data_IF_192503211887
#
_entry.id   IF_192503211887
#
_cell.length_a   1.000
_cell.length_b   1.000
_cell.length_c   1.000
_cell.angle_alpha   90.00
_cell.angle_beta   90.00
_cell.angle_gamma   90.00
#
_symmetry.space_group_name_H-M   'P 1'
#
loop_
_entity.id
_entity.type
_entity.pdbx_description
1 polymer ?
#
# COMPACT_ATOMS: atom_id res chain seq x y z
N UNK A 1 -26.91 -12.62 2.26
CA UNK A 1 -27.41 -11.72 2.68
C UNK A 1 -26.42 -10.50 3.97
N UNK A 2 -25.82 -9.55 3.15
CA UNK A 2 -25.07 -9.08 4.16
C UNK A 2 -26.28 -8.27 5.27
N UNK A 3 -25.13 -8.29 6.67
CA UNK A 3 -26.08 -8.17 7.66
C UNK A 3 -25.74 -6.56 8.28
N UNK A 4 -25.94 -5.64 8.14
CA UNK A 4 -25.64 -4.20 8.45
C UNK A 4 -25.14 -4.35 9.99
N UNK A 5 -24.05 -3.75 9.84
CA UNK A 5 -23.68 -3.58 11.86
C UNK A 5 -23.95 -2.25 11.94
N UNK A 6 -25.09 -2.48 13.46
CA UNK A 6 -25.73 -1.33 13.90
C UNK A 6 -24.98 -0.94 15.58
N UNK A 7 -25.07 0.40 15.49
CA UNK A 7 -24.34 0.90 16.96
C UNK A 7 -25.53 -0.32 18.14
N UNK A 8 -25.04 -0.60 19.34
CA UNK A 8 -25.88 -1.14 20.19
C UNK A 8 -26.86 -0.31 21.41
N UNK A 9 -28.03 0.08 21.03
CA UNK A 9 -28.98 0.56 22.30
C UNK A 9 -28.74 0.43 23.46
N UNK A 10 -28.99 1.56 24.04
CA UNK A 10 -28.82 1.40 25.25
C UNK A 10 -30.23 0.67 25.92
N UNK A 11 -30.31 -0.31 26.74
CA UNK A 11 -31.28 -0.93 27.80
C UNK A 11 -32.18 -0.06 28.61
N UNK A 12 -33.40 -0.15 28.42
CA UNK A 12 -34.24 -0.01 29.20
C UNK A 12 -34.16 1.13 30.28
N UNK A 13 -33.40 0.24 31.60
CA UNK A 13 -33.29 1.05 32.73
C UNK A 13 -31.36 0.71 33.17
N UNK A 14 -30.44 0.38 32.17
CA UNK A 14 -28.96 0.13 32.23
C UNK A 14 -28.28 1.02 31.24
N UNK A 15 -27.11 0.79 31.98
CA UNK A 15 -26.22 1.36 30.88
C UNK A 15 -25.38 0.71 29.88
N UNK A 16 -24.54 1.32 29.21
CA UNK A 16 -24.01 0.59 28.50
C UNK A 16 -22.31 0.42 28.64
N UNK A 17 -21.34 -0.95 29.22
CA UNK A 17 -20.06 -0.95 29.19
C UNK A 17 -19.39 -0.09 28.16
N UNK A 18 -17.83 0.57 28.62
CA UNK A 18 -17.17 1.39 28.36
C UNK A 18 -16.84 0.71 26.66
N UNK A 19 -16.03 -0.99 26.90
CA UNK A 19 -16.31 -1.44 25.87
C UNK A 19 -17.52 -0.79 24.37
N UNK A 20 -18.32 -1.41 24.97
CA UNK A 20 -19.29 -1.21 24.30
C UNK A 20 -19.73 0.33 23.27
N UNK A 21 -19.49 1.36 24.34
CA UNK A 21 -19.44 2.90 23.98
C UNK A 21 -18.44 3.22 23.13
N UNK A 22 -17.21 2.53 22.96
CA UNK A 22 -16.16 2.83 22.12
C UNK A 22 -16.36 2.15 21.28
N UNK A 23 -17.21 0.61 20.94
CA UNK A 23 -17.72 0.08 19.66
C UNK A 23 -18.07 0.92 18.95
N UNK A 24 -19.06 1.18 19.60
CA UNK A 24 -20.24 2.18 18.68
C UNK A 24 -19.53 3.05 18.05
N UNK A 25 -19.24 4.16 18.97
CA UNK A 25 -18.21 5.21 18.24
C UNK A 25 -17.64 4.67 17.27
N UNK A 26 -17.05 3.90 17.04
CA UNK A 26 -16.25 3.29 16.19
C UNK A 26 -17.09 3.40 14.85
N UNK A 27 -18.30 2.46 15.10
CA UNK A 27 -19.44 2.18 14.04
C UNK A 27 -20.08 3.63 13.65
N UNK A 28 -20.49 4.53 14.73
CA UNK A 28 -21.16 5.81 14.03
C UNK A 28 -19.89 6.65 13.20
N UNK A 29 -18.82 6.65 13.45
CA UNK A 29 -17.82 7.25 13.06
C UNK A 29 -17.15 6.57 11.46
N UNK A 30 -16.89 5.27 11.32
CA UNK A 30 -17.69 4.91 9.89
C UNK A 30 -18.43 5.36 9.49
N UNK A 31 -19.27 5.44 9.72
CA UNK A 31 -20.95 5.62 9.21
C UNK A 31 -20.88 7.30 8.40
N UNK A 32 -20.39 7.99 9.46
CA UNK A 32 -20.37 9.56 8.76
C UNK A 32 -19.40 10.05 7.55
N UNK A 33 -17.99 8.93 7.89
CA UNK A 33 -17.47 8.98 6.59
C UNK A 33 -17.70 8.21 5.15
N UNK A 34 -18.87 7.56 5.06
CA UNK A 34 -19.66 7.02 4.01
C UNK A 34 -21.00 7.98 3.68
N UNK A 35 -21.52 9.37 5.21
CA UNK A 35 -22.47 10.12 4.59
C UNK A 35 -22.34 11.54 4.19
N UNK A 36 -21.28 12.27 4.07
CA UNK A 36 -20.98 13.28 3.59
C UNK A 36 -20.81 13.50 1.98
N UNK A 37 -21.39 12.41 1.53
CA UNK A 37 -20.76 13.18 -0.12
C UNK A 37 -22.06 11.87 -1.23
N UNK A 38 -23.41 12.24 -0.16
CA UNK A 38 -24.27 11.48 -0.74
C UNK A 38 -24.74 12.22 -1.92
N UNK A 39 -23.88 12.32 -3.04
CA UNK A 39 -24.22 12.60 -4.99
C UNK A 39 -24.97 11.65 -4.71
N UNK A 40 -27.24 11.79 -4.60
CA UNK A 40 -27.58 10.48 -4.97
C UNK A 40 -27.44 10.80 -6.69
N UNK A 41 -26.77 9.66 -7.50
CA UNK A 41 -27.46 9.60 -8.78
C UNK A 41 -29.04 9.12 -9.11
N UNK A 42 -29.34 10.29 -9.67
CA UNK A 42 -30.77 9.81 -9.76
C UNK A 42 -30.95 9.14 -11.38
N UNK A 43 -31.47 8.44 -12.17
CA UNK A 43 -31.35 7.24 -12.96
C UNK A 43 -31.14 8.46 -14.24
N UNK A 44 -31.40 9.59 -14.66
CA UNK A 44 -30.93 10.49 -15.62
C UNK A 44 -29.82 10.99 -15.54
N UNK A 45 -29.34 11.20 -14.21
CA UNK A 45 -27.41 11.45 -14.63
C UNK A 45 -26.84 10.19 -14.13
N UNK A 46 -27.10 9.01 -13.93
CA UNK A 46 -26.46 7.35 -13.99
C UNK A 46 -26.47 7.40 -15.76
N UNK A 47 -27.72 7.66 -16.24
CA UNK A 47 -27.52 7.37 -17.58
C UNK A 47 -26.98 7.99 -18.68
N UNK A 48 -26.85 9.19 -18.14
CA UNK A 48 -26.15 10.28 -18.94
C UNK A 48 -24.48 10.40 -18.91
N UNK A 49 -24.29 9.70 -17.66
CA UNK A 49 -22.68 9.86 -17.00
C UNK A 49 -22.68 8.37 -17.85
N UNK A 50 -23.11 7.05 -18.07
CA UNK A 50 -22.66 5.84 -18.43
C UNK A 50 -22.69 6.18 -19.87
N UNK A 51 -23.74 6.85 -20.53
CA UNK A 51 -23.60 6.88 -21.83
C UNK A 51 -22.54 7.63 -22.44
N UNK A 52 -22.26 8.49 -21.66
CA UNK A 52 -21.14 9.60 -22.02
C UNK A 52 -19.94 8.53 -21.56
N UNK A 53 -19.36 7.93 -20.46
CA UNK A 53 -18.72 7.15 -20.68
C UNK A 53 -18.64 5.87 -21.58
N UNK A 54 -19.28 5.47 -21.77
CA UNK A 54 -19.55 4.50 -23.36
C UNK A 54 -19.05 5.10 -24.79
N UNK A 55 -19.86 6.55 -24.58
CA UNK A 55 -19.31 6.88 -25.77
C UNK A 55 -17.48 7.63 -26.27
N UNK A 56 -17.33 7.99 -25.23
CA UNK A 56 -15.78 8.18 -24.92
C UNK A 56 -15.11 7.00 -25.52
N UNK A 57 -15.03 5.80 -24.52
CA UNK A 57 -14.61 4.44 -25.00
C UNK A 57 -14.63 3.99 -26.58
N UNK A 58 -15.86 4.26 -27.36
CA UNK A 58 -16.24 3.81 -27.97
C UNK A 58 -15.09 4.99 -29.45
N UNK A 59 -15.13 6.02 -28.86
CA UNK A 59 -14.70 7.30 -29.79
C UNK A 59 -13.22 6.91 -29.55
N UNK A 60 -12.34 6.46 -28.36
CA UNK A 60 -10.58 6.29 -28.29
C UNK A 60 -10.82 4.49 -28.66
N UNK A 61 -11.95 3.39 -29.07
CA UNK A 61 -11.77 2.33 -29.72
C UNK A 61 -11.31 2.53 -31.00
N UNK A 62 -12.22 3.58 -31.75
CA UNK A 62 -12.69 3.81 -32.85
C UNK A 62 -11.10 4.94 -33.59
N UNK A 63 -10.76 5.26 -32.25
CA UNK A 63 -9.41 6.08 -32.87
C UNK A 63 -8.16 5.41 -32.61
N UNK A 64 -7.96 4.34 -31.50
CA UNK A 64 -6.71 3.79 -31.53
C UNK A 64 -7.54 2.44 -31.27
N UNK A 65 -7.24 1.56 -32.99
CA UNK A 65 -7.77 0.41 -32.81
C UNK A 65 -6.49 -0.08 -32.45
N UNK A 66 -6.70 -1.46 -31.20
CA UNK A 66 -5.10 -2.24 -31.41
C UNK A 66 -4.79 -2.25 -32.78
N UNK A 67 -3.95 -1.59 -33.12
CA UNK A 67 -3.34 -1.85 -34.50
C UNK A 67 -1.87 -2.81 -33.99
N UNK A 68 -1.25 -3.88 -34.91
CA UNK A 68 -0.11 -4.75 -34.70
C UNK A 68 1.29 -4.28 -34.15
N UNK A 69 1.66 -2.88 -34.39
CA UNK A 69 2.36 -1.87 -33.98
C UNK A 69 2.14 -2.10 -31.99
N UNK A 70 0.56 -1.91 -31.14
CA UNK A 70 0.58 -1.87 -29.90
C UNK A 70 0.84 -2.46 -29.62
N UNK A 71 1.30 -3.93 -29.97
CA UNK A 71 2.04 -5.06 -29.44
C UNK A 71 3.38 -4.88 -29.60
N UNK A 72 4.14 -3.97 -30.29
CA UNK A 72 5.30 -3.73 -30.28
C UNK A 72 5.56 -2.81 -29.30
N UNK A 73 5.03 -1.49 -29.11
CA UNK A 73 4.80 -0.70 -28.00
C UNK A 73 4.56 -0.84 -26.54
N UNK A 74 3.93 -2.15 -26.58
CA UNK A 74 3.77 -2.59 -25.25
C UNK A 74 4.63 -3.38 -24.98
N UNK A 75 5.51 -4.24 -26.18
CA UNK A 75 6.41 -5.04 -25.71
C UNK A 75 7.55 -4.01 -25.41
N UNK A 76 7.60 -3.02 -25.58
CA UNK A 76 8.71 -1.79 -25.47
C UNK A 76 8.36 -1.37 -24.04
N UNK A 77 7.11 -0.89 -23.58
CA UNK A 77 7.17 -0.89 -21.94
C UNK A 77 7.39 -1.66 -21.28
N UNK A 78 6.61 -3.03 -21.54
CA UNK A 78 7.41 -4.14 -20.88
C UNK A 78 9.15 -4.46 -20.80
N UNK A 79 9.85 -4.47 -21.74
CA UNK A 79 11.12 -4.65 -21.45
C UNK A 79 11.67 -3.41 -20.51
N UNK A 80 11.14 -2.16 -20.65
CA UNK A 80 11.68 -1.15 -19.84
C UNK A 80 11.30 -1.08 -18.29
N UNK A 81 10.01 -1.55 -17.98
CA UNK A 81 9.44 -1.74 -17.15
C UNK A 81 10.81 -3.16 -16.17
N UNK A 82 11.05 -4.26 -17.22
CA UNK A 82 11.84 -5.54 -16.49
C UNK A 82 13.17 -4.69 -16.83
N UNK A 83 13.54 -3.46 -17.35
CA UNK A 83 15.32 -3.02 -17.26
C UNK A 83 15.24 -2.43 -15.89
N UNK A 84 14.19 -1.78 -15.66
CA UNK A 84 13.82 -0.92 -14.09
C UNK A 84 14.13 -1.79 -13.31
N UNK A 85 12.95 -2.81 -12.94
CA UNK A 85 13.40 -3.75 -12.08
C UNK A 85 14.84 -4.50 -12.21
N UNK A 86 15.49 -4.72 -13.07
CA UNK A 86 17.02 -5.19 -12.96
C UNK A 86 17.76 -4.66 -12.37
N UNK A 87 17.81 -3.27 -12.88
CA UNK A 87 18.30 -1.94 -12.05
C UNK A 87 18.22 -2.06 -10.88
N UNK A 88 17.15 -1.54 -10.26
CA UNK A 88 16.91 -1.84 -8.77
C UNK A 88 16.96 -2.85 -7.73
N UNK A 89 16.79 -4.22 -8.61
CA UNK A 89 17.70 -5.44 -7.75
C UNK A 89 19.01 -5.05 -7.54
N UNK A 90 19.93 -4.45 -8.70
CA UNK A 90 21.40 -4.39 -8.79
C UNK A 90 21.68 -3.13 -7.52
N UNK A 91 21.20 -2.65 -7.76
CA UNK A 91 21.15 -1.19 -6.35
C UNK A 91 21.01 -2.00 -4.97
N UNK A 92 19.73 -2.45 -4.92
CA UNK A 92 19.70 -3.37 -3.61
C UNK A 92 21.23 -3.96 -3.37
N UNK A 93 21.21 -4.87 -3.92
CA UNK A 93 22.29 -6.02 -3.87
C UNK A 93 23.28 -4.86 -3.68
N UNK A 94 23.94 -4.38 -4.30
CA UNK A 94 25.29 -3.32 -4.48
C UNK A 94 25.39 -2.62 -2.56
N UNK A 95 24.01 -2.17 -2.47
CA UNK A 95 24.08 -1.43 -0.92
C UNK A 95 23.65 -2.49 0.00
N UNK A 96 23.43 -3.79 0.11
CA UNK A 96 23.35 -4.83 0.89
C UNK A 96 24.89 -5.18 0.93
N UNK A 97 25.93 -5.13 0.06
CA UNK A 97 27.22 -5.63 -0.06
C UNK A 97 27.90 -4.64 0.63
N UNK A 98 27.66 -3.93 0.49
CA UNK A 98 28.12 -2.29 0.99
C UNK A 98 27.78 -2.09 2.90
N UNK A 99 26.93 -2.76 3.03
CA UNK A 99 26.52 -2.95 4.34
C UNK A 99 26.87 -3.91 5.03
N UNK A 100 27.10 -5.35 4.42
CA UNK A 100 28.04 -6.41 4.87
C UNK A 100 29.13 -6.05 5.47
N UNK A 101 29.79 -5.41 4.03
CA UNK A 101 31.37 -5.14 4.49
C UNK A 101 31.80 -4.12 5.77
N UNK A 102 30.75 -3.58 6.00
CA UNK A 102 30.39 -2.32 7.14
C UNK A 102 30.47 -2.95 8.17
N UNK A 103 29.40 -4.19 8.16
CA UNK A 103 29.18 -4.93 9.42
C UNK A 103 30.28 -5.94 9.67
N UNK A 104 30.73 -6.35 8.68
CA UNK A 104 31.84 -7.11 9.02
C UNK A 104 33.32 -6.47 9.66
N UNK A 105 33.84 -5.30 9.14
CA UNK A 105 34.94 -4.29 9.31
C UNK A 105 34.95 -4.32 10.94
N UNK A 106 33.36 -3.74 11.26
CA UNK A 106 32.54 -3.51 12.95
C UNK A 106 33.76 -4.25 13.75
N UNK A 107 32.58 -5.99 13.36
CA UNK A 107 33.11 -6.76 14.21
C UNK A 107 34.52 -7.14 14.67
N UNK A 108 35.26 -7.67 13.02
CA UNK A 108 36.77 -7.59 13.04
C UNK A 108 37.33 -6.07 14.28
N UNK A 109 37.02 -5.31 13.97
CA UNK A 109 37.39 -4.13 14.97
C UNK A 109 37.40 -4.22 16.52
N UNK A 110 36.13 -4.52 16.92
CA UNK A 110 35.52 -5.15 18.39
C UNK A 110 36.64 -6.21 18.61
N UNK A 111 36.49 -7.46 18.11
CA UNK A 111 37.23 -8.57 18.27
C UNK A 111 38.76 -8.39 18.43
N UNK A 112 39.12 -7.57 17.40
CA UNK A 112 40.89 -6.88 17.97
C UNK A 112 40.69 -5.79 18.89
N UNK A 113 39.86 -5.35 18.93
CA UNK A 113 39.85 -4.31 20.78
C UNK A 113 39.69 -5.14 21.40
N UNK A 114 38.92 -6.22 22.09
CA UNK A 114 39.05 -6.77 22.88
C UNK A 114 39.87 -7.80 23.39
N UNK A 115 40.87 -8.33 21.71
CA UNK A 115 42.10 -9.43 21.84
C UNK A 115 43.01 -8.30 22.84
N UNK A 116 43.42 -7.51 22.22
CA UNK A 116 44.25 -6.17 23.26
C UNK A 116 43.81 -5.85 24.46
N UNK A 117 43.09 -6.03 24.83
CA UNK A 117 42.11 -5.82 25.98
C UNK A 117 42.47 -6.93 27.12
N UNK A 118 42.65 -7.82 26.36
CA UNK A 118 42.40 -9.39 27.09
C UNK A 118 44.10 -9.84 27.27
N UNK A 119 45.09 -9.05 26.60
CA UNK A 119 46.69 -9.14 26.07
C UNK A 119 46.99 -8.11 27.67
N UNK A 120 46.36 -7.19 28.00
CA UNK A 120 46.67 -6.09 28.93
C UNK A 120 46.43 -6.35 30.73
N UNK A 121 45.82 -7.79 30.51
CA UNK A 121 45.45 -7.85 32.02
C UNK A 121 47.08 -8.53 32.63
N UNK A 122 47.56 -8.16 33.98
CA UNK A 122 48.32 -8.76 34.17
C UNK A 122 48.24 -9.80 35.11
N UNK A 123 49.08 -10.78 34.92
CA UNK A 123 49.31 -12.45 35.62
C UNK A 123 49.50 -11.53 36.89
N UNK A 124 48.56 -11.87 38.05
CA UNK A 124 48.89 -11.93 39.59
C UNK A 124 49.82 -12.65 40.02
#
# INVERSE_FOLDING_TARGET
>A
MLRCIHPKKKPRNGELNADVLVRNGNVSSDRDLISHSTFKWNESSFDSFTRTCFALTNFHVEMNPLRSDDGRFYMSVMGRYASIAKRERTRRASTQRRYCRGRDARIAADFSIRTCLSFSSPSQ
#
